data_IF_819965841580
#
_entry.id   IF_819965841580
#
_cell.length_a   1.000
_cell.length_b   1.000
_cell.length_c   1.000
_cell.angle_alpha   90.00
_cell.angle_beta   90.00
_cell.angle_gamma   90.00
#
_symmetry.space_group_name_H-M   'P 1'
#
loop_
_entity.id
_entity.type
_entity.pdbx_description
1 polymer ?
#
# COMPACT_ATOMS: atom_id res chain seq x y z
N UNK A 1 23.35 -14.57 -32.10
CA UNK A 1 21.72 -14.82 -31.73
C UNK A 1 21.65 -16.09 -32.28
N UNK A 2 21.86 -16.45 -33.41
CA UNK A 2 21.15 -18.09 -33.45
C UNK A 2 21.60 -19.27 -32.99
N UNK A 3 23.45 -19.34 -32.24
CA UNK A 3 24.26 -19.97 -31.50
C UNK A 3 23.38 -20.10 -30.09
N UNK A 4 22.85 -19.52 -29.34
CA UNK A 4 22.46 -19.67 -28.19
C UNK A 4 21.22 -20.63 -27.93
N UNK A 5 19.86 -20.69 -29.14
CA UNK A 5 19.09 -21.69 -29.27
C UNK A 5 19.46 -22.75 -29.47
N UNK A 6 20.64 -23.50 -29.81
CA UNK A 6 21.68 -24.39 -29.87
C UNK A 6 21.56 -25.38 -28.78
N UNK A 7 22.13 -24.67 -27.82
CA UNK A 7 22.52 -25.28 -26.23
C UNK A 7 21.59 -25.17 -25.35
N UNK A 8 20.75 -24.41 -25.49
CA UNK A 8 19.88 -24.39 -24.62
C UNK A 8 18.23 -24.41 -25.16
N UNK A 9 17.95 -26.32 -25.14
CA UNK A 9 16.50 -26.39 -25.01
C UNK A 9 15.40 -26.23 -24.52
N UNK A 10 14.29 -25.78 -24.59
CA UNK A 10 13.58 -25.21 -24.20
C UNK A 10 12.79 -26.38 -22.67
N UNK A 11 13.55 -27.35 -22.23
CA UNK A 11 13.79 -27.75 -20.78
C UNK A 11 14.50 -27.21 -20.00
N UNK A 12 15.51 -26.88 -20.37
CA UNK A 12 16.61 -26.38 -19.10
C UNK A 12 16.12 -25.07 -19.01
N UNK A 13 15.62 -23.89 -19.89
CA UNK A 13 14.45 -22.78 -19.58
C UNK A 13 13.65 -23.15 -18.87
N UNK A 14 12.69 -24.28 -18.81
CA UNK A 14 11.50 -24.78 -17.87
C UNK A 14 12.01 -25.62 -16.47
N UNK A 15 13.32 -25.84 -16.36
CA UNK A 15 14.06 -26.49 -14.96
C UNK A 15 14.06 -25.39 -14.76
N UNK A 16 15.18 -23.96 -14.70
CA UNK A 16 15.22 -23.00 -14.08
C UNK A 16 14.47 -22.21 -13.92
N UNK A 17 13.16 -22.20 -14.45
CA UNK A 17 11.93 -20.96 -14.20
C UNK A 17 11.22 -21.74 -12.85
N UNK A 18 11.10 -23.29 -13.21
CA UNK A 18 10.86 -24.10 -11.96
C UNK A 18 11.48 -24.07 -10.53
N UNK A 19 12.87 -24.06 -11.00
CA UNK A 19 14.17 -23.98 -10.23
C UNK A 19 13.79 -22.38 -9.49
N UNK A 20 13.76 -21.29 -9.91
CA UNK A 20 13.72 -20.16 -9.10
C UNK A 20 12.20 -19.89 -8.51
N UNK A 21 11.08 -20.45 -9.57
CA UNK A 21 9.84 -20.31 -8.55
C UNK A 21 9.53 -21.40 -7.56
N UNK A 22 10.19 -22.56 -7.47
CA UNK A 22 10.27 -22.82 -5.95
C UNK A 22 11.26 -22.39 -5.09
N UNK A 23 12.34 -21.83 -5.39
CA UNK A 23 13.57 -21.09 -4.04
C UNK A 23 12.36 -19.62 -4.11
N UNK A 24 11.65 -19.13 -4.93
CA UNK A 24 10.98 -17.73 -4.11
C UNK A 24 9.56 -18.26 -3.32
N UNK A 25 9.01 -19.45 -3.75
CA UNK A 25 7.70 -19.89 -2.75
C UNK A 25 8.64 -20.23 -1.49
N UNK A 26 9.57 -21.18 -1.62
CA UNK A 26 10.21 -21.62 -0.30
C UNK A 26 10.75 -19.90 0.75
N UNK A 27 11.20 -19.37 0.12
CA UNK A 27 11.70 -18.00 0.44
C UNK A 27 10.90 -16.93 1.23
N UNK A 28 9.49 -16.94 0.52
CA UNK A 28 8.79 -16.54 1.01
C UNK A 28 7.98 -16.70 2.19
N UNK A 29 7.89 -18.39 2.13
CA UNK A 29 7.20 -19.33 3.38
C UNK A 29 8.42 -19.39 4.44
N UNK A 30 9.58 -19.06 4.26
CA UNK A 30 10.77 -18.69 5.01
C UNK A 30 10.59 -17.27 5.67
N UNK A 31 10.54 -16.90 5.22
CA UNK A 31 10.42 -14.64 5.91
C UNK A 31 9.15 -15.08 6.27
N UNK A 32 7.53 -15.64 6.19
CA UNK A 32 6.53 -15.53 6.73
C UNK A 32 6.86 -16.18 8.12
N UNK A 33 7.06 -17.55 8.24
CA UNK A 33 7.73 -18.09 9.37
C UNK A 33 8.60 -17.33 10.48
N UNK A 34 9.46 -16.85 9.94
CA UNK A 34 10.78 -15.74 10.88
C UNK A 34 9.93 -14.88 11.13
N UNK A 35 9.00 -13.96 10.39
CA UNK A 35 8.21 -13.13 10.62
C UNK A 35 7.29 -13.25 12.37
N UNK A 36 6.43 -14.47 12.09
CA UNK A 36 5.68 -15.44 12.90
C UNK A 36 6.76 -15.01 14.35
N UNK A 37 8.37 -15.51 14.26
CA UNK A 37 8.54 -15.97 15.31
C UNK A 37 8.68 -14.12 16.21
N UNK A 38 8.87 -12.82 15.07
CA UNK A 38 9.45 -12.00 15.88
C UNK A 38 8.06 -11.26 16.15
N UNK A 39 6.79 -11.93 15.87
CA UNK A 39 5.42 -10.91 15.79
C UNK A 39 5.33 -11.00 17.12
N UNK A 40 4.71 -9.52 17.94
CA UNK A 40 4.94 -8.88 19.58
C UNK A 40 4.00 -9.83 20.17
N UNK A 41 3.97 -10.62 20.77
CA UNK A 41 3.05 -11.20 22.11
C UNK A 41 2.81 -10.33 23.27
N UNK A 42 1.73 -9.73 23.17
CA UNK A 42 1.26 -9.34 24.55
C UNK A 42 1.01 -9.38 25.19
N UNK A 43 1.60 -8.98 27.17
CA UNK A 43 1.10 -9.85 28.28
C UNK A 43 -0.16 -9.18 28.28
N UNK A 44 -0.53 -8.77 28.10
CA UNK A 44 -2.35 -8.22 28.75
C UNK A 44 -2.91 -7.26 27.03
N UNK A 45 -3.83 -7.02 26.95
CA UNK A 45 -4.34 -5.72 25.85
C UNK A 45 -4.15 -4.51 26.23
N UNK A 46 -4.18 -4.30 27.82
CA UNK A 46 -4.49 -2.89 28.33
C UNK A 46 -3.01 -2.49 28.84
N UNK A 47 -1.74 -3.50 28.58
CA UNK A 47 -0.50 -3.46 29.37
C UNK A 47 -0.04 -2.49 28.50
N UNK A 48 -0.03 -2.12 27.31
CA UNK A 48 0.47 -0.79 26.63
C UNK A 48 0.89 0.01 27.32
N UNK A 49 2.06 1.14 26.96
CA UNK A 49 2.56 2.21 27.77
C UNK A 49 1.39 2.97 27.39
N UNK A 50 0.88 4.14 28.81
CA UNK A 50 -0.35 4.88 28.93
C UNK A 50 -0.17 6.28 27.53
N UNK A 51 1.12 6.27 26.85
CA UNK A 51 1.33 7.30 26.42
C UNK A 51 0.81 6.39 24.61
N UNK A 52 0.63 5.28 24.63
CA UNK A 52 0.36 4.38 23.25
C UNK A 52 -1.06 4.57 23.16
N UNK A 53 -1.40 5.10 22.27
CA UNK A 53 -3.30 4.89 21.40
C UNK A 53 -2.66 3.20 20.80
N UNK A 54 -4.30 2.67 21.29
CA UNK A 54 -4.38 1.06 20.25
C UNK A 54 -5.49 1.72 19.50
N UNK A 55 -5.52 0.80 18.26
CA UNK A 55 -6.47 0.07 17.28
C UNK A 55 -6.93 -1.38 17.80
N UNK A 56 -8.13 -1.28 18.42
CA UNK A 56 -8.53 -2.77 19.15
C UNK A 56 -9.01 -3.79 17.53
N UNK A 57 -8.61 -4.76 17.17
CA UNK A 57 -8.85 -5.59 15.64
C UNK A 57 -9.78 -6.37 16.70
N UNK A 58 -11.31 -6.73 16.65
CA UNK A 58 -12.34 -7.50 16.99
C UNK A 58 -12.57 -8.68 15.29
N UNK A 59 -11.93 -9.87 15.71
CA UNK A 59 -12.96 -11.02 14.46
C UNK A 59 -13.63 -12.04 14.90
N UNK A 60 -13.78 -12.81 14.26
CA UNK A 60 -13.79 -14.15 14.95
C UNK A 60 -12.56 -14.97 14.56
N UNK A 61 -12.10 -16.06 15.24
CA UNK A 61 -10.87 -16.49 14.93
C UNK A 61 -10.85 -17.53 13.93
N UNK A 62 -12.22 -17.48 13.08
CA UNK A 62 -12.68 -18.76 11.56
C UNK A 62 -12.04 -17.45 10.34
N UNK A 63 -11.71 -15.98 10.86
CA UNK A 63 -11.16 -15.27 9.59
C UNK A 63 -9.50 -15.19 9.77
N UNK A 64 -8.93 -15.48 10.52
CA UNK A 64 -7.61 -15.50 10.67
C UNK A 64 -6.95 -16.17 9.81
N UNK A 65 -7.52 -16.95 8.74
CA UNK A 65 -7.17 -17.48 7.61
C UNK A 65 -7.04 -16.82 6.15
N UNK A 66 -7.98 -15.69 6.47
CA UNK A 66 -8.32 -14.92 5.62
C UNK A 66 -7.74 -14.07 5.21
N UNK A 67 -7.33 -13.40 6.60
CA UNK A 67 -6.40 -12.09 7.02
C UNK A 67 -5.31 -12.32 6.90
N UNK A 68 -4.67 -13.58 7.21
CA UNK A 68 -3.46 -14.12 6.60
C UNK A 68 -3.21 -14.64 5.34
N UNK A 69 -3.95 -14.12 4.08
CA UNK A 69 -3.86 -14.03 3.19
C UNK A 69 -2.76 -13.13 2.69
N UNK A 70 -2.14 -13.60 1.87
CA UNK A 70 -1.20 -12.42 0.59
C UNK A 70 -1.60 -12.50 -0.13
N UNK A 71 -2.14 -11.01 -0.45
CA UNK A 71 -2.76 -10.36 -2.02
C UNK A 71 -1.56 -11.20 -3.06
N UNK A 72 -1.99 -11.68 -4.05
CA UNK A 72 -1.47 -11.98 -5.16
C UNK A 72 -1.04 -10.92 -6.14
N UNK A 73 -0.36 -9.96 -6.54
CA UNK A 73 -0.13 -9.10 -7.10
C UNK A 73 -0.37 -9.48 -8.82
N UNK A 74 -0.77 -8.84 -9.72
CA UNK A 74 -0.97 -9.15 -11.16
C UNK A 74 -0.19 -9.95 -11.90
N UNK A 75 -0.14 -10.84 -12.40
CA UNK A 75 0.48 -12.03 -13.45
C UNK A 75 1.77 -11.29 -13.98
N UNK A 76 1.40 -10.47 -14.87
CA UNK A 76 1.82 -9.60 -15.41
C UNK A 76 3.36 -8.83 -15.10
N UNK A 77 3.01 -8.60 -13.61
CA UNK A 77 4.39 -7.80 -13.02
C UNK A 77 5.36 -8.96 -12.38
N UNK A 78 5.03 -10.08 -13.02
CA UNK A 78 6.37 -11.18 -12.87
C UNK A 78 6.16 -11.59 -11.44
N UNK A 79 6.50 -13.47 -11.36
CA UNK A 79 6.87 -13.49 -9.67
C UNK A 79 7.61 -13.10 -8.86
N UNK A 80 7.84 -11.60 -9.24
CA UNK A 80 9.00 -11.15 -8.18
C UNK A 80 8.28 -10.08 -7.57
N UNK A 81 7.23 -9.81 -7.97
CA UNK A 81 6.21 -8.23 -7.55
C UNK A 81 5.61 -8.72 -6.66
N UNK A 82 5.28 -9.74 -5.73
CA UNK A 82 4.29 -9.73 -4.85
C UNK A 82 4.67 -9.57 -3.41
N UNK A 83 4.19 -8.45 -3.08
CA UNK A 83 4.05 -8.23 -1.68
C UNK A 83 4.13 -9.35 -0.74
N UNK A 84 5.53 -9.81 0.24
CA UNK A 84 5.20 -10.66 1.30
C UNK A 84 3.82 -10.70 2.23
N UNK A 85 3.37 -9.39 2.34
CA UNK A 85 2.73 -8.88 3.74
C UNK A 85 1.28 -9.52 3.41
N UNK A 86 0.91 -9.70 4.82
CA UNK A 86 -0.82 -10.18 4.81
C UNK A 86 -1.66 -9.14 4.89
N UNK A 87 -2.79 -9.78 4.17
CA UNK A 87 -3.79 -8.49 4.60
C UNK A 87 -4.00 -7.98 5.89
N UNK A 88 -3.92 -9.06 6.77
CA UNK A 88 -3.76 -8.17 8.26
C UNK A 88 -2.50 -7.38 8.72
N UNK A 89 -1.11 -7.80 7.97
CA UNK A 89 -0.37 -6.65 8.45
C UNK A 89 -0.43 -5.30 7.12
N UNK A 90 -0.72 -5.51 5.99
CA UNK A 90 -1.11 -4.34 5.43
C UNK A 90 -2.34 -3.33 5.83
N UNK A 91 -3.39 -4.05 6.70
CA UNK A 91 -4.76 -3.73 7.19
C UNK A 91 -3.83 -2.79 8.79
N UNK A 92 -2.89 -3.28 9.27
CA UNK A 92 -1.78 -2.64 10.83
C UNK A 92 -1.23 -0.89 10.08
N UNK A 93 -0.68 -1.64 8.57
CA UNK A 93 0.17 -0.27 8.25
C UNK A 93 -1.31 0.90 7.76
N UNK A 94 -2.13 0.15 7.12
CA UNK A 94 -2.93 0.74 6.65
C UNK A 94 -3.87 2.24 8.55
N UNK A 95 -4.22 1.23 9.49
CA UNK A 95 -4.38 2.42 10.59
C UNK A 95 -3.28 2.25 11.55
N UNK A 96 -2.05 2.75 11.27
CA UNK A 96 -1.16 2.51 11.92
C UNK A 96 -1.03 4.45 12.65
N UNK A 97 -1.92 5.57 11.87
CA UNK A 97 -2.04 6.57 12.31
C UNK A 97 -2.92 6.58 13.79
N UNK A 98 -3.69 5.66 13.74
CA UNK A 98 -4.44 5.84 14.88
C UNK A 98 -4.32 4.93 16.15
N UNK A 99 -3.08 4.60 16.14
CA UNK A 99 -2.30 3.64 17.12
C UNK A 99 -1.38 1.92 16.94
N UNK A 100 -1.02 1.52 18.10
CA UNK A 100 -0.79 0.03 17.45
C UNK A 100 -2.33 -0.81 17.47
N UNK A 101 -2.38 -1.67 16.67
CA UNK A 101 -3.16 -2.67 15.90
C UNK A 101 -2.71 -3.80 17.41
N UNK A 102 -3.99 -3.87 18.14
CA UNK A 102 -3.82 -5.34 18.59
C UNK A 102 -5.47 -6.41 18.91
N UNK A 103 -5.23 -7.53 18.83
CA UNK A 103 -6.09 -8.04 18.77
C UNK A 103 -6.00 -9.47 19.97
N UNK A 104 -7.01 -10.14 20.24
CA UNK A 104 -7.27 -11.63 20.87
C UNK A 104 -6.69 -12.44 20.25
N UNK A 105 -5.60 -13.50 20.34
CA UNK A 105 -4.97 -14.52 19.55
C UNK A 105 -5.95 -15.91 19.79
N UNK A 106 -5.44 -16.84 19.00
CA UNK A 106 -6.23 -18.15 19.85
C UNK A 106 -5.98 -19.04 20.10
N UNK A 107 -6.20 -19.57 21.55
CA UNK A 107 -5.37 -19.80 22.50
C UNK A 107 -4.26 -21.62 22.29
N UNK A 108 -4.99 -21.76 21.32
CA UNK A 108 -4.59 -23.03 20.65
C UNK A 108 -2.98 -22.69 19.18
N UNK A 109 -2.94 -21.64 19.29
CA UNK A 109 -1.99 -20.94 18.21
C UNK A 109 -0.55 -21.31 18.64
N UNK A 110 -0.36 -22.13 17.94
CA UNK A 110 1.24 -22.46 18.01
C UNK A 110 2.34 -21.49 18.20
N UNK A 111 1.90 -20.39 16.67
CA UNK A 111 2.84 -19.17 16.81
C UNK A 111 2.01 -18.22 16.37
N UNK A 112 2.14 -17.03 16.94
CA UNK A 112 1.32 -15.64 16.12
C UNK A 112 0.99 -15.43 15.16
N UNK A 113 0.11 -15.22 14.52
CA UNK A 113 -0.17 -14.50 13.52
C UNK A 113 0.80 -13.34 13.60
N UNK A 114 1.21 -12.68 11.97
CA UNK A 114 1.80 -11.67 11.95
C UNK A 114 0.69 -10.39 10.73
N UNK A 115 1.01 -9.39 11.25
CA UNK A 115 -0.14 -8.22 11.92
C UNK A 115 -0.49 -7.56 13.34
N UNK A 116 -1.80 -7.75 14.27
CA UNK A 116 -2.04 -7.36 14.75
C UNK A 116 -0.97 -7.76 15.61
N UNK A 117 -0.57 -6.96 17.38
CA UNK A 117 -0.16 -7.78 18.10
C UNK A 117 -1.18 -8.41 19.33
N UNK A 118 -0.67 -9.91 19.54
CA UNK A 118 -1.86 -10.74 19.87
C UNK A 118 -1.15 -10.62 21.92
N UNK A 119 -2.16 -10.70 22.16
CA UNK A 119 -2.74 -11.06 23.72
C UNK A 119 -3.34 -12.48 23.43
N UNK A 120 -2.96 -13.46 24.59
CA UNK A 120 -3.79 -14.89 24.39
C UNK A 120 -4.26 -14.91 26.05
N UNK A 121 -5.62 -15.08 26.07
CA UNK A 121 -6.43 -15.23 27.38
C UNK A 121 -6.94 -16.67 27.11
N UNK A 122 -7.18 -17.23 28.36
CA UNK A 122 -8.21 -18.14 29.24
C UNK A 122 -9.46 -17.91 28.48
N UNK A 123 -10.32 -18.70 28.74
CA UNK A 123 -11.80 -19.01 28.31
C UNK A 123 -12.45 -17.67 29.10
N UNK A 124 -11.79 -17.76 30.59
CA UNK A 124 -12.66 -16.82 31.84
C UNK A 124 -12.15 -15.57 31.41
N UNK A 125 -11.11 -15.16 31.26
CA UNK A 125 -10.41 -14.38 31.49
C UNK A 125 -10.24 -12.82 29.96
N UNK A 126 -11.02 -13.99 28.88
CA UNK A 126 -10.91 -13.02 27.70
C UNK A 126 -11.48 -11.44 27.72
N UNK A 127 -12.86 -11.45 27.87
CA UNK A 127 -14.07 -10.52 28.55
C UNK A 127 -13.60 -9.42 29.06
N UNK A 128 -12.89 -9.42 29.98
CA UNK A 128 -12.42 -8.32 30.76
C UNK A 128 -11.09 -7.80 29.98
N UNK A 129 -10.18 -9.15 29.21
CA UNK A 129 -9.07 -8.15 28.29
C UNK A 129 -9.94 -7.17 27.20
N UNK A 130 -10.85 -7.72 26.24
CA UNK A 130 -11.69 -7.21 25.30
C UNK A 130 -12.36 -6.03 25.80
N UNK A 131 -12.59 -5.71 27.44
CA UNK A 131 -13.67 -4.47 27.99
C UNK A 131 -12.54 -3.41 28.38
N UNK A 132 -10.93 -3.71 28.81
CA UNK A 132 -9.81 -2.88 29.08
C UNK A 132 -9.46 -2.35 27.82
N UNK A 133 -9.33 -3.34 26.73
CA UNK A 133 -9.07 -2.82 25.18
C UNK A 133 -9.80 -1.85 24.36
N UNK A 134 -11.51 -2.38 24.92
CA UNK A 134 -11.77 -1.14 24.17
C UNK A 134 -11.86 0.62 24.96
N UNK A 135 -11.91 0.22 26.31
CA UNK A 135 -11.69 1.98 26.93
C UNK A 135 -10.50 2.41 26.45
N UNK A 136 -9.52 1.58 25.63
CA UNK A 136 -8.43 2.51 25.36
C UNK A 136 -8.20 2.83 24.07
N UNK A 137 -9.00 2.20 23.23
CA UNK A 137 -8.93 2.00 21.74
C UNK A 137 -9.19 3.31 21.12
N UNK A 138 -8.76 4.05 20.73
CA UNK A 138 -8.77 5.24 19.39
C UNK A 138 -9.88 4.83 18.62
N UNK A 139 -9.46 3.44 17.88
CA UNK A 139 -10.43 3.03 16.53
C UNK A 139 -10.67 1.69 16.93
N UNK A 140 -11.89 1.48 17.07
CA UNK A 140 -12.63 -0.56 17.21
C UNK A 140 -12.33 -0.82 15.31
N UNK A 141 -11.94 -1.93 14.70
CA UNK A 141 -12.46 -2.43 13.55
C UNK A 141 -12.89 -3.74 14.19
N UNK A 142 -14.13 -3.67 13.41
CA UNK A 142 -14.56 -5.65 14.03
C UNK A 142 -15.31 -5.99 12.32
N UNK A 143 -14.11 -7.11 11.88
CA UNK A 143 -14.52 -7.93 11.31
C UNK A 143 -15.90 -8.90 11.25
N UNK A 144 -16.95 -8.43 9.99
CA UNK A 144 -17.85 -8.99 9.81
C UNK A 144 -18.03 -10.86 9.90
N UNK A 145 -17.82 -10.95 10.76
CA UNK A 145 -17.24 -12.65 11.26
C UNK A 145 -18.95 -13.44 11.19
N UNK A 146 -18.75 -14.86 11.06
CA UNK A 146 -19.58 -15.65 11.64
C UNK A 146 -18.56 -15.63 13.32
N UNK A 147 -20.15 -15.79 14.71
CA UNK A 147 -19.69 -16.01 15.79
C UNK A 147 -20.65 -15.74 16.51
N UNK A 148 -20.29 -16.61 17.75
CA UNK A 148 -21.68 -16.21 18.84
C UNK A 148 -21.03 -15.49 19.58
N UNK A 149 -19.50 -15.22 20.12
CA UNK A 149 -18.67 -14.80 21.03
C UNK A 149 -18.77 -13.55 20.35
N UNK A 150 -18.83 -13.14 18.63
CA UNK A 150 -18.85 -12.21 18.30
C UNK A 150 -20.21 -10.83 18.26
N UNK A 151 -21.36 -11.55 19.08
CA UNK A 151 -22.50 -10.71 19.15
C UNK A 151 -22.29 -10.22 20.88
N UNK A 152 -21.70 -10.93 21.38
CA UNK A 152 -21.38 -10.18 22.94
C UNK A 152 -20.23 -9.26 22.36
N UNK A 153 -19.17 -9.08 21.79
CA UNK A 153 -18.37 -8.13 21.57
C UNK A 153 -19.28 -6.63 20.77
N UNK A 154 -19.89 -7.15 19.74
CA UNK A 154 -20.61 -5.90 19.23
C UNK A 154 -21.62 -5.12 20.10
N UNK A 155 -22.16 -6.14 21.08
CA UNK A 155 -22.65 -5.57 22.20
C UNK A 155 -22.23 -4.74 22.93
N UNK A 156 -21.01 -4.89 23.20
CA UNK A 156 -19.74 -3.92 23.84
C UNK A 156 -19.55 -2.71 23.49
N UNK A 157 -19.21 -2.91 22.34
CA UNK A 157 -18.84 -1.66 21.41
C UNK A 157 -19.96 -0.80 21.21
N UNK A 158 -21.27 -1.17 21.17
CA UNK A 158 -22.35 -0.67 20.71
C UNK A 158 -22.75 0.25 21.92
N UNK A 159 -22.94 -0.28 23.42
CA UNK A 159 -22.73 -0.33 24.17
C UNK A 159 -22.43 1.28 24.49
N UNK A 160 -20.77 1.45 23.84
CA UNK A 160 -20.01 2.39 24.68
C UNK A 160 -20.68 3.94 23.52
N UNK A 161 -21.42 3.35 23.03
CA UNK A 161 -22.24 4.86 22.20
C UNK A 161 -20.94 5.98 21.19
N UNK A 162 -19.91 5.47 20.42
CA UNK A 162 -19.26 5.71 19.90
C UNK A 162 -18.79 5.46 19.03
N UNK A 163 -20.00 5.81 17.84
CA UNK A 163 -20.04 4.93 16.73
C UNK A 163 -18.98 5.60 15.53
N UNK A 164 -18.02 7.14 15.46
CA UNK A 164 -17.50 7.56 14.89
C UNK A 164 -15.86 6.92 15.25
N UNK A 165 -15.41 6.16 16.53
CA UNK A 165 -14.69 4.98 16.25
C UNK A 165 -14.57 3.77 15.82
N UNK A 166 -15.82 3.35 15.76
CA UNK A 166 -16.22 2.38 15.16
C UNK A 166 -16.24 2.20 13.71
N UNK A 167 -15.12 0.91 12.63
CA UNK A 167 -15.14 0.61 11.59
C UNK A 167 -15.81 -0.94 11.58
N UNK A 168 -16.63 -1.13 10.55
CA UNK A 168 -16.91 -2.29 10.52
C UNK A 168 -15.85 -3.15 9.29
N UNK A 169 -15.01 -4.03 8.95
CA UNK A 169 -14.65 -4.89 8.07
C UNK A 169 -15.60 -5.72 7.30
N UNK A 170 -16.15 -5.32 6.34
CA UNK A 170 -16.84 -6.64 5.10
C UNK A 170 -15.71 -7.54 4.20
N UNK A 171 -15.95 -9.11 5.19
CA UNK A 171 -15.17 -9.65 4.77
C UNK A 171 -15.28 -10.96 3.66
N UNK A 172 -14.81 -11.41 2.71
CA UNK A 172 -15.00 -12.84 2.23
C UNK A 172 -16.26 -12.41 0.95
N UNK A 173 -17.14 -12.16 1.56
CA UNK A 173 -18.30 -12.33 0.15
C UNK A 173 -19.60 -11.48 0.90
N UNK A 174 -20.19 -11.42 -0.02
CA UNK A 174 -21.62 -10.97 0.08
C UNK A 174 -22.48 -11.61 1.33
N UNK A 175 -22.39 -12.67 1.07
CA UNK A 175 -23.86 -13.83 1.75
C UNK A 175 -23.37 -14.05 3.29
N UNK A 176 -21.80 -13.60 3.48
CA UNK A 176 -21.31 -13.74 4.79
C UNK A 176 -21.87 -12.49 5.62
N UNK A 177 -21.60 -11.28 5.32
CA UNK A 177 -22.12 -10.03 5.54
C UNK A 177 -23.49 -9.99 5.78
N UNK A 178 -24.26 -10.51 4.74
CA UNK A 178 -25.55 -10.79 4.76
C UNK A 178 -26.27 -11.25 6.30
N UNK A 179 -25.89 -12.10 6.48
CA UNK A 179 -26.01 -13.05 7.45
C UNK A 179 -25.42 -12.28 8.75
N UNK A 180 -24.20 -11.82 8.61
CA UNK A 180 -23.73 -10.84 9.77
C UNK A 180 -24.85 -9.67 9.94
N UNK A 181 -25.26 -9.28 9.46
CA UNK A 181 -26.50 -8.32 9.69
C UNK A 181 -27.64 -8.63 9.60
N UNK A 182 -27.93 -9.97 9.23
CA UNK A 182 -29.27 -10.34 9.85
C UNK A 182 -29.47 -10.83 11.28
N UNK A 183 -28.08 -10.81 12.29
CA UNK A 183 -27.74 -11.49 13.56
C UNK A 183 -27.53 -10.56 14.12
N UNK A 184 -27.33 -9.35 13.59
CA UNK A 184 -26.61 -7.92 14.35
C UNK A 184 -28.21 -6.63 14.35
N UNK A 185 -29.28 -7.26 13.41
CA UNK A 185 -29.98 -6.14 13.47
C UNK A 185 -30.39 -5.51 14.42
N UNK A 186 -30.62 -6.28 15.44
CA UNK A 186 -31.45 -5.81 17.00
C UNK A 186 -30.52 -4.87 17.75
N UNK A 187 -28.99 -5.43 17.20
CA UNK A 187 -28.06 -4.34 17.88
C UNK A 187 -27.24 -3.00 17.61
N UNK A 188 -27.58 -3.13 16.23
CA UNK A 188 -26.89 -1.55 15.62
C UNK A 188 -28.50 -0.26 15.87
N UNK A 189 -28.18 0.79 16.03
CA UNK A 189 -29.14 1.25 16.27
C UNK A 189 -30.04 1.50 15.10
N UNK A 190 -29.33 2.19 13.91
CA UNK A 190 -30.15 2.41 12.75
C UNK A 190 -30.08 1.66 11.24
N UNK A 191 -29.54 0.20 11.81
CA UNK A 191 -28.99 -1.53 11.31
C UNK A 191 -27.84 -0.67 10.65
N UNK A 192 -27.75 -1.74 9.47
CA UNK A 192 -26.22 -2.11 8.65
C UNK A 192 -26.81 -2.01 7.26
N UNK A 193 -26.16 -1.02 6.18
CA UNK A 193 -26.19 -1.35 4.76
C UNK A 193 -26.34 -2.38 3.92
N UNK A 194 -26.77 -2.94 3.03
CA UNK A 194 -26.89 -4.02 2.30
C UNK A 194 -25.86 -3.18 1.07
N UNK A 195 -25.26 -4.45 0.79
CA UNK A 195 -24.35 -4.63 -0.58
C UNK A 195 -24.78 -5.03 -1.75
N UNK A 196 -26.37 -5.23 -1.92
CA UNK A 196 -26.82 -5.61 -2.93
C UNK A 196 -27.82 -4.38 -3.66
N UNK A 197 -27.23 -3.12 -2.84
CA UNK A 197 -28.13 -1.82 -3.41
C UNK A 197 -26.97 -1.19 -4.60
N UNK A 198 -27.11 -1.86 -5.73
CA UNK A 198 -27.04 -1.93 -6.39
C UNK A 198 -27.65 -0.71 -8.04
N UNK A 199 -27.45 0.81 -7.50
CA UNK A 199 -28.02 1.07 -8.25
C UNK A 199 -27.64 2.72 -8.10
N UNK A 200 -27.82 3.75 -8.79
CA UNK A 200 -27.61 5.07 -8.89
C UNK A 200 -28.37 5.61 -8.22
N UNK A 201 -28.51 5.84 -7.32
CA UNK A 201 -29.46 6.84 -6.85
C UNK A 201 -29.37 6.59 -5.04
N UNK A 202 -28.62 5.43 -4.48
CA UNK A 202 -28.78 4.85 -2.99
C UNK A 202 -27.73 5.21 -1.79
N UNK A 203 -26.47 5.94 -2.42
CA UNK A 203 -25.17 6.43 -1.67
C UNK A 203 -24.12 5.58 -1.86
N UNK A 204 -24.21 4.82 -2.04
CA UNK A 204 -23.11 3.63 -2.65
C UNK A 204 -22.24 4.61 -3.61
N UNK A 205 -20.57 4.56 -3.09
CA UNK A 205 -19.62 5.33 -3.70
C UNK A 205 -19.77 4.51 -4.81
N UNK A 206 -19.14 4.40 -6.38
CA UNK A 206 -18.73 4.50 -7.61
C UNK A 206 -17.42 3.85 -7.18
N UNK A 207 -17.23 2.59 -7.89
CA UNK A 207 -16.19 1.86 -7.54
C UNK A 207 -15.18 2.73 -8.84
N UNK A 208 -13.91 2.95 -9.03
CA UNK A 208 -13.08 4.02 -9.85
C UNK A 208 -12.13 2.95 -9.91
N UNK A 209 -11.60 2.35 -9.18
CA UNK A 209 -10.09 1.31 -9.03
C UNK A 209 -10.93 -0.23 -8.84
N UNK A 210 -10.69 -0.85 -9.78
CA UNK A 210 -10.78 -3.00 -9.43
C UNK A 210 -9.80 -3.13 -8.76
N UNK A 211 -10.05 -4.05 -7.81
CA UNK A 211 -9.32 -4.46 -6.86
C UNK A 211 -9.00 -5.84 -6.91
N UNK A 212 -7.99 -6.52 -6.90
CA UNK A 212 -7.48 -7.45 -6.82
C UNK A 212 -8.12 -8.62 -5.85
N UNK A 213 -8.94 -9.91 -6.27
CA UNK A 213 -9.19 -10.80 -5.22
C UNK A 213 -8.50 -10.97 -3.47
N UNK A 214 -8.79 -10.11 -2.71
CA UNK A 214 -8.50 -9.79 -1.50
C UNK A 214 -9.90 -10.10 -0.43
N UNK A 215 -9.74 -10.63 0.91
CA UNK A 215 -10.13 -10.90 2.09
C UNK A 215 -11.05 -9.94 2.68
N UNK A 216 -10.77 -8.90 2.41
CA UNK A 216 -11.43 -7.51 3.08
C UNK A 216 -11.59 -6.83 1.48
N UNK A 217 -12.97 -6.63 1.87
CA UNK A 217 -13.71 -6.17 0.61
C UNK A 217 -14.00 -4.53 0.33
N UNK A 218 -15.16 -4.43 1.41
CA UNK A 218 -15.72 -2.73 1.83
C UNK A 218 -15.25 -2.34 3.40
N UNK A 219 -15.58 -1.16 3.67
CA UNK A 219 -15.60 -0.63 4.90
C UNK A 219 -16.69 -0.49 5.25
N UNK A 220 -17.40 -0.30 6.72
CA UNK A 220 -18.88 0.70 7.10
C UNK A 220 -18.03 1.53 7.93
N UNK A 221 -18.38 2.34 8.22
CA UNK A 221 -18.30 3.49 9.32
C UNK A 221 -19.25 4.14 9.51
N UNK A 222 -19.51 5.27 10.52
CA UNK A 222 -20.51 5.68 11.12
C UNK A 222 -20.67 7.38 11.30
N UNK A 223 -21.52 7.98 11.16
CA UNK A 223 -21.55 9.03 12.16
C UNK A 223 -21.92 9.33 13.30
N UNK A 224 -21.89 10.35 13.77
CA UNK A 224 -22.31 10.33 15.32
C UNK A 224 -23.26 10.00 16.09
N UNK A 225 -24.79 9.84 14.91
CA UNK A 225 -25.84 9.41 15.17
C UNK A 225 -26.19 7.94 14.77
N UNK A 226 -24.84 6.85 14.60
CA UNK A 226 -25.42 5.68 14.01
C UNK A 226 -25.82 5.48 12.76
N UNK A 227 -25.53 6.51 11.78
CA UNK A 227 -25.74 6.65 10.45
C UNK A 227 -24.87 6.23 9.65
N UNK A 228 -25.10 4.58 9.02
CA UNK A 228 -23.78 3.64 8.46
C UNK A 228 -23.57 4.35 6.98
N UNK A 229 -22.67 4.53 6.61
CA UNK A 229 -21.79 4.07 5.35
C UNK A 229 -20.86 3.61 4.96
N UNK A 230 -21.65 2.76 3.86
CA UNK A 230 -20.65 1.57 3.08
C UNK A 230 -19.89 1.57 2.32
N UNK A 231 -18.89 2.11 2.07
CA UNK A 231 -17.55 2.24 1.21
C UNK A 231 -16.53 1.27 0.48
N UNK A 232 -16.85 1.28 -0.22
CA UNK A 232 -16.35 0.24 -1.16
C UNK A 232 -14.48 0.41 -1.01
N UNK A 233 -13.51 -0.78 -1.13
CA UNK A 233 -12.04 -0.60 -1.50
C UNK A 233 -12.09 0.07 -3.04
N UNK A 234 -11.58 0.98 -3.42
CA UNK A 234 -11.07 1.68 -5.08
C UNK A 234 -12.26 2.43 -4.61
N UNK A 235 -13.23 3.12 -4.04
CA UNK A 235 -14.46 3.75 -4.64
C UNK A 235 -13.95 5.10 -4.74
N UNK A 236 -14.47 6.08 -5.44
CA UNK A 236 -14.61 7.63 -5.82
C UNK A 236 -14.14 8.11 -4.77
N UNK A 237 -13.67 9.51 -4.94
CA UNK A 237 -13.40 10.32 -3.47
C UNK A 237 -13.62 12.02 -4.02
N UNK A 238 -14.67 12.33 -3.52
CA UNK A 238 -15.33 14.02 -4.38
C UNK A 238 -13.57 14.61 -4.39
N UNK A 239 -12.51 14.74 -3.27
CA UNK A 239 -11.85 15.85 -2.91
C UNK A 239 -10.41 15.22 -3.82
N UNK A 240 -10.37 13.96 -3.92
CA UNK A 240 -9.23 13.32 -4.28
C UNK A 240 -9.20 12.09 -5.42
N UNK A 241 -8.44 11.90 -6.38
CA UNK A 241 -8.52 11.42 -7.34
C UNK A 241 -7.73 10.15 -6.95
N UNK A 242 -8.43 9.10 -6.31
CA UNK A 242 -7.82 7.97 -5.84
C UNK A 242 -6.70 7.10 -6.78
N UNK A 243 -7.14 6.92 -7.66
CA UNK A 243 -6.25 6.35 -8.88
C UNK A 243 -4.66 6.53 -8.23
N UNK A 244 -4.65 7.34 -8.19
CA UNK A 244 -2.99 7.93 -8.11
C UNK A 244 -2.64 7.35 -6.79
N UNK A 245 -3.47 7.18 -5.75
CA UNK A 245 -3.04 6.63 -4.34
C UNK A 245 -3.19 5.33 -4.14
N UNK A 246 -3.40 4.52 -4.66
CA UNK A 246 -4.02 3.26 -4.59
C UNK A 246 -2.74 2.37 -5.31
N UNK A 247 -1.83 1.37 -4.21
CA UNK A 247 -1.04 1.22 -5.07
C UNK A 247 -1.89 -0.97 -4.57
N UNK A 248 -1.88 -1.17 -5.85
CA UNK A 248 -2.27 -2.79 -6.86
C UNK A 248 -1.72 -3.56 -6.22
N UNK A 249 -0.74 -3.30 -5.51
CA UNK A 249 0.47 -4.54 -4.89
C UNK A 249 0.17 -4.20 -3.79
N UNK A 250 -0.14 -3.30 -2.76
CA UNK A 250 -0.70 -3.14 -1.47
C UNK A 250 -2.12 -2.66 -1.31
N UNK A 251 -2.52 -3.47 -1.93
CA UNK A 251 -4.06 -3.12 -1.93
C UNK A 251 -4.82 -2.74 -0.56
N UNK A 252 -5.25 -3.45 0.47
CA UNK A 252 -5.38 -3.23 1.75
C UNK A 252 -4.74 -2.07 2.72
N UNK A 253 -3.53 -1.86 2.28
CA UNK A 253 -2.59 -0.95 2.82
C UNK A 253 -3.03 0.60 2.17
N UNK A 254 -3.65 0.79 1.11
CA UNK A 254 -3.73 2.32 0.40
C UNK A 254 -5.20 2.01 0.07
N UNK A 255 -5.70 1.41 -0.28
CA UNK A 255 -7.05 1.60 -0.53
C UNK A 255 -8.31 1.49 0.72
N UNK A 256 -7.95 0.73 1.95
CA UNK A 256 -8.58 1.12 3.32
C UNK A 256 -8.73 2.10 3.82
N UNK A 257 -7.80 3.38 3.74
CA UNK A 257 -7.68 4.38 3.99
C UNK A 257 -8.24 5.55 3.74
N UNK A 258 -8.49 5.18 2.22
CA UNK A 258 -9.42 6.31 1.42
C UNK A 258 -10.49 5.64 1.44
N UNK A 259 -10.92 4.28 1.64
CA UNK A 259 -12.35 4.16 2.47
C UNK A 259 -12.83 4.66 3.56
N UNK A 260 -12.03 5.02 4.42
CA UNK A 260 -12.53 5.06 5.79
C UNK A 260 -12.36 6.66 6.20
N UNK A 261 -11.59 7.25 4.84
CA UNK A 261 -10.75 8.83 5.25
C UNK A 261 -11.65 9.72 6.21
N UNK A 262 -13.01 9.55 6.17
CA UNK A 262 -13.98 10.90 7.13
C UNK A 262 -13.88 10.21 8.20
N UNK A 263 -13.01 9.47 8.83
CA UNK A 263 -12.60 8.79 10.05
C UNK A 263 -11.19 9.26 10.03
N UNK A 264 -10.48 9.16 9.31
CA UNK A 264 -9.34 9.84 9.69
C UNK A 264 -9.45 11.32 9.74
N UNK A 265 -9.88 11.96 9.20
CA UNK A 265 -10.43 13.93 9.03
C UNK A 265 -10.81 13.85 10.61
N UNK A 266 -11.72 12.79 11.05
CA UNK A 266 -12.81 13.07 12.53
C UNK A 266 -11.38 13.08 13.45
N UNK A 267 -10.49 12.66 13.13
CA UNK A 267 -9.65 12.26 14.13
C UNK A 267 -8.45 13.55 14.14
N UNK A 268 -8.69 13.85 13.31
CA UNK A 268 -7.22 14.83 13.15
C UNK A 268 -5.95 14.36 12.03
N UNK A 269 -6.64 13.17 11.57
CA UNK A 269 -5.39 12.12 11.23
C UNK A 269 -5.07 12.37 9.60
N UNK A 270 -3.91 12.38 8.49
CA UNK A 270 -3.79 11.67 7.55
C UNK A 270 -3.82 10.33 7.25
N UNK A 271 -4.52 10.01 6.41
CA UNK A 271 -4.51 8.84 5.82
C UNK A 271 -3.15 8.31 5.13
N UNK A 272 -2.42 7.32 5.32
CA UNK A 272 -1.14 6.67 5.29
C UNK A 272 -1.11 7.07 3.54
N UNK A 273 -0.27 7.55 2.95
CA UNK A 273 0.06 8.07 1.26
C UNK A 273 -0.53 9.19 0.95
N UNK A 274 -1.44 9.54 1.72
CA UNK A 274 -2.35 11.45 1.36
C UNK A 274 -1.52 12.52 2.42
N UNK A 275 -1.02 13.12 1.98
CA UNK A 275 -0.36 14.46 2.43
C UNK A 275 -1.70 15.57 2.73
N UNK A 276 -1.66 16.44 3.82
CA UNK A 276 -2.88 17.08 4.55
C UNK A 276 -3.35 18.08 3.48
N UNK A 277 -2.81 18.12 2.29
CA UNK A 277 -3.23 19.19 1.17
C UNK A 277 -2.13 19.56 0.10
N UNK A 278 -2.14 20.11 -1.11
CA UNK A 278 -1.56 20.07 -1.86
C UNK A 278 -0.13 21.04 -1.34
N UNK A 279 1.18 19.85 -1.92
CA UNK A 279 2.54 21.00 -1.10
C UNK A 279 3.04 21.56 -2.22
N UNK A 280 3.67 22.50 -1.51
CA UNK A 280 4.63 23.04 -2.64
C UNK A 280 5.59 21.92 -3.41
N UNK A 281 6.62 22.60 -4.15
CA UNK A 281 7.59 21.50 -4.92
C UNK A 281 8.81 21.65 -4.24
N UNK A 282 9.24 20.29 -3.65
CA UNK A 282 9.93 20.16 -2.53
C UNK A 282 11.55 20.57 -3.51
N UNK A 283 12.83 20.50 -2.28
CA UNK A 283 14.39 20.93 -3.23
C UNK A 283 14.26 19.97 -3.65
N UNK A 284 14.50 19.00 -3.12
CA UNK A 284 15.08 17.59 -3.89
C UNK A 284 14.37 17.74 -5.70
N UNK A 285 13.22 17.91 -6.02
CA UNK A 285 13.05 17.83 -7.10
C UNK A 285 13.80 19.31 -8.16
N UNK A 286 13.51 20.64 -7.67
CA UNK A 286 14.23 21.52 -7.97
C UNK A 286 15.96 21.10 -7.78
N UNK A 287 16.45 20.52 -6.79
CA UNK A 287 17.96 19.73 -7.53
C UNK A 287 18.01 18.85 -8.34
N UNK A 288 16.93 17.58 -8.12
CA UNK A 288 17.19 16.48 -9.32
C UNK A 288 16.69 16.77 -10.23
N UNK A 289 15.97 17.42 -11.31
CA UNK A 289 15.57 17.70 -12.34
C UNK A 289 16.54 18.25 -13.33
N UNK A 290 16.93 19.56 -13.28
CA UNK A 290 18.29 20.14 -13.34
C UNK A 290 19.41 19.46 -13.65
N UNK A 291 20.15 18.31 -12.61
CA UNK A 291 21.29 17.89 -12.47
C UNK A 291 21.04 16.47 -13.24
N UNK A 292 19.67 15.89 -12.99
CA UNK A 292 19.52 15.07 -14.30
C UNK A 292 19.58 15.42 -15.82
N UNK A 293 18.91 16.74 -16.04
CA UNK A 293 19.39 17.15 -17.30
C UNK A 293 20.28 17.67 -18.06
N UNK A 294 21.47 17.88 -17.33
CA UNK A 294 22.59 18.10 -17.33
C UNK A 294 23.71 17.24 -17.34
N UNK A 295 23.00 15.96 -17.08
CA UNK A 295 23.83 14.85 -16.98
C UNK A 295 23.65 14.57 -18.42
N UNK A 296 22.30 14.10 -18.91
CA UNK A 296 21.31 13.64 -19.86
C UNK A 296 22.36 14.78 -21.38
N UNK A 297 22.30 16.03 -20.70
CA UNK A 297 22.67 16.95 -21.73
C UNK A 297 24.07 16.82 -22.25
N UNK A 298 25.16 16.73 -20.77
CA UNK A 298 26.77 16.17 -21.04
C UNK A 298 26.99 15.03 -21.93
N UNK A 299 26.05 13.77 -21.86
CA UNK A 299 26.34 12.61 -22.41
C UNK A 299 26.04 12.64 -23.99
N UNK A 300 25.00 13.85 -24.30
CA UNK A 300 24.27 14.30 -26.11
C UNK A 300 25.37 14.71 -26.17
N UNK A 301 26.55 15.56 -25.78
CA UNK A 301 27.33 16.73 -26.29
C UNK A 301 28.60 15.56 -26.12
N UNK A 302 29.17 14.41 -25.41
CA UNK A 302 30.39 13.72 -26.01
C UNK A 302 30.47 13.02 -27.30
N UNK A 303 31.54 13.60 -27.37
CA UNK A 303 31.98 12.67 -29.20
C UNK A 303 31.57 11.19 -29.37
N UNK A 304 30.93 10.62 -29.88
CA UNK A 304 30.11 9.76 -30.24
C UNK A 304 31.18 9.12 -31.36
N UNK A 305 31.04 7.61 -31.08
CA UNK A 305 32.16 7.11 -31.79
C UNK A 305 32.11 6.45 -33.49
N UNK A 306 30.78 6.64 -33.43
CA UNK A 306 30.36 6.45 -35.35
C UNK A 306 29.98 8.05 -35.37
N UNK A 307 30.43 8.05 -36.62
CA UNK A 307 30.10 9.47 -37.32
C UNK A 307 29.31 10.44 -37.89
N UNK A 308 29.45 11.59 -37.82
CA UNK A 308 28.79 12.98 -38.07
C UNK A 308 26.97 12.94 -37.88
N UNK A 309 26.24 11.82 -38.84
CA UNK A 309 25.00 11.39 -38.66
C UNK A 309 24.26 10.67 -37.47
N UNK A 310 25.49 10.34 -35.84
CA UNK A 310 24.83 9.86 -34.75
C UNK A 310 24.10 11.05 -34.18
N UNK A 311 24.39 12.08 -34.06
CA UNK A 311 23.64 13.29 -33.10
C UNK A 311 22.68 13.63 -33.36
N UNK A 312 21.98 13.70 -34.56
CA UNK A 312 20.31 14.18 -34.72
C UNK A 312 19.71 13.28 -34.15
N UNK A 313 19.92 11.99 -34.30
CA UNK A 313 19.67 11.03 -34.38
C UNK A 313 19.47 10.80 -32.63
N UNK A 314 20.64 10.54 -31.78
CA UNK A 314 20.23 10.71 -30.31
C UNK A 314 19.50 11.87 -29.86
N UNK A 315 19.69 12.81 -30.41
CA UNK A 315 18.78 14.25 -30.22
C UNK A 315 17.12 13.80 -30.06
N UNK A 316 16.98 13.90 -31.65
CA UNK A 316 15.85 13.47 -31.43
C UNK A 316 14.96 12.39 -30.66
N UNK A 317 15.64 10.90 -30.92
CA UNK A 317 14.88 9.95 -30.06
C UNK A 317 14.69 9.54 -28.86
N UNK A 318 16.15 10.45 -28.45
CA UNK A 318 16.47 10.82 -26.51
C UNK A 318 16.04 11.79 -26.26
N UNK A 319 17.21 12.97 -26.64
CA UNK A 319 16.95 13.86 -26.06
C UNK A 319 15.85 14.63 -26.00
N UNK A 320 14.52 15.08 -27.24
CA UNK A 320 13.14 15.56 -27.22
C UNK A 320 12.75 14.62 -26.11
N UNK A 321 12.55 13.08 -25.83
CA UNK A 321 11.47 12.67 -25.12
C UNK A 321 12.08 12.80 -23.44
N UNK A 322 13.07 12.73 -23.54
CA UNK A 322 13.84 13.03 -22.07
C UNK A 322 13.62 14.32 -21.32
N UNK A 323 13.84 15.24 -22.38
CA UNK A 323 13.51 16.53 -21.95
C UNK A 323 12.35 16.54 -21.64
N UNK A 324 11.19 16.60 -22.49
CA UNK A 324 9.44 16.29 -21.47
C UNK A 324 9.21 15.80 -20.68
N UNK A 325 9.59 14.59 -20.44
CA UNK A 325 9.86 13.48 -19.63
C UNK A 325 10.03 14.45 -18.03
N UNK A 326 11.43 15.40 -18.24
CA UNK A 326 11.82 15.71 -17.42
C UNK A 326 11.10 17.21 -16.95
N UNK A 327 10.50 18.17 -17.75
CA UNK A 327 9.74 19.30 -17.69
C UNK A 327 8.45 18.35 -17.38
N UNK A 328 7.55 17.45 -17.37
CA UNK A 328 6.61 16.69 -16.92
C UNK A 328 6.72 16.73 -15.31
N UNK A 329 7.97 15.85 -15.01
CA UNK A 329 8.25 15.47 -14.14
C UNK A 329 8.19 16.89 -12.84
N UNK A 330 9.27 18.13 -13.34
CA UNK A 330 9.06 19.28 -12.57
C UNK A 330 7.96 19.90 -12.14
N UNK A 331 6.75 19.57 -13.69
CA UNK A 331 5.32 20.07 -12.72
C UNK A 331 4.54 19.07 -12.43
N UNK A 332 5.21 17.76 -11.44
CA UNK A 332 4.48 16.89 -10.54
C UNK A 332 3.62 15.67 -11.35
N UNK A 333 4.12 15.61 -12.48
CA UNK A 333 3.87 14.18 -14.00
C UNK A 333 3.89 12.91 -13.33
N UNK A 334 3.12 12.27 -12.84
CA UNK A 334 3.35 10.76 -11.98
C UNK A 334 3.95 10.05 -12.83
N UNK A 335 3.60 9.61 -13.87
CA UNK A 335 3.67 8.93 -14.69
C UNK A 335 5.44 9.01 -15.48
N UNK A 336 5.51 10.61 -15.90
CA UNK A 336 6.90 11.36 -16.14
C UNK A 336 8.15 10.92 -15.20
N UNK A 337 7.77 10.91 -14.14
CA UNK A 337 9.26 10.74 -12.82
C UNK A 337 9.09 9.47 -12.76
N UNK A 338 8.15 8.97 -13.10
CA UNK A 338 8.83 7.40 -12.92
C UNK A 338 9.20 6.26 -14.03
N UNK A 339 9.32 7.21 -15.37
CA UNK A 339 10.17 6.87 -16.72
C UNK A 339 11.28 7.53 -16.41
N UNK A 340 11.47 8.41 -15.46
CA UNK A 340 12.56 9.19 -15.56
C UNK A 340 13.98 8.57 -14.37
N UNK A 341 12.98 8.44 -13.58
CA UNK A 341 13.99 7.47 -12.56
C UNK A 341 14.07 6.03 -13.13
N UNK A 342 13.36 5.12 -13.84
CA UNK A 342 13.66 3.92 -14.48
C UNK A 342 15.36 4.17 -15.42
N UNK A 343 14.94 5.15 -16.49
CA UNK A 343 15.54 5.58 -17.64
C UNK A 343 16.78 5.90 -16.86
N UNK A 344 16.95 6.92 -16.31
CA UNK A 344 17.66 7.17 -15.68
C UNK A 344 19.24 6.56 -15.01
N UNK A 345 17.61 5.85 -14.09
CA UNK A 345 18.51 4.65 -13.17
C UNK A 345 19.68 3.91 -13.88
N UNK A 346 18.89 3.30 -14.79
CA UNK A 346 19.71 2.10 -15.98
C UNK A 346 20.56 2.78 -16.73
N UNK A 347 20.72 3.78 -17.29
CA UNK A 347 21.30 4.45 -17.70
C UNK A 347 22.60 4.95 -16.89
N UNK A 348 22.56 5.51 -15.45
CA UNK A 348 23.52 5.60 -13.89
C UNK A 348 24.26 4.49 -13.70
N UNK A 349 23.84 3.12 -14.00
CA UNK A 349 24.90 2.18 -13.95
C UNK A 349 25.31 1.58 -14.76
N UNK A 350 25.03 1.57 -16.34
CA UNK A 350 25.61 1.45 -18.06
C UNK A 350 26.85 2.57 -17.59
N UNK A 351 26.57 3.31 -16.98
CA UNK A 351 27.92 4.68 -17.50
C UNK A 351 28.76 4.36 -16.06
N UNK A 352 27.97 4.08 -15.08
CA UNK A 352 29.62 3.49 -13.87
C UNK A 352 30.12 2.67 -13.94
N UNK A 353 29.39 1.26 -15.11
CA UNK A 353 30.23 0.44 -15.06
C UNK A 353 30.82 0.14 -16.47
N UNK A 354 30.81 1.49 -17.35
CA UNK A 354 31.74 1.24 -18.47
C UNK A 354 33.31 1.37 -18.49
N UNK A 355 33.43 1.99 -17.34
CA UNK A 355 34.99 1.73 -16.98
C UNK A 355 35.78 0.38 -16.87
N UNK A 356 34.71 -0.23 -16.10
CA UNK A 356 35.49 -1.22 -15.72
C UNK A 356 35.56 -2.86 -16.91
N UNK A 357 34.95 -2.49 -18.05
CA UNK A 357 34.68 -2.92 -19.18
C UNK A 357 36.31 -3.37 -19.65
N UNK A 358 36.88 -4.73 -20.03
CA UNK A 358 38.32 -5.17 -20.57
C UNK A 358 38.66 -3.89 -21.48
N UNK A 359 37.83 -3.29 -22.19
CA UNK A 359 38.50 -2.31 -23.22
C UNK A 359 38.37 -1.11 -23.14
N UNK A 360 38.00 -0.56 -21.70
CA UNK A 360 37.64 0.59 -21.40
C UNK A 360 38.88 1.91 -21.80
N UNK A 361 38.83 3.01 -22.61
CA UNK A 361 39.76 3.97 -22.78
C UNK A 361 39.19 5.16 -21.85
N UNK A 362 40.49 5.57 -21.71
CA UNK A 362 40.25 6.94 -20.87
C UNK A 362 39.09 7.79 -21.19
N UNK A 363 38.25 7.81 -22.35
CA UNK A 363 36.88 8.43 -22.88
C UNK A 363 35.79 8.11 -22.15
N UNK A 364 36.17 6.53 -21.53
CA UNK A 364 34.73 5.79 -20.82
C UNK A 364 34.84 6.68 -19.16
N UNK A 365 36.46 7.05 -18.98
CA UNK A 365 36.30 7.73 -17.63
C UNK A 365 35.48 9.01 -17.28
N UNK A 366 35.30 9.49 -18.75
CA UNK A 366 34.37 10.86 -18.65
C UNK A 366 32.88 10.07 -18.26
N UNK A 367 32.46 9.31 -18.46
CA UNK A 367 30.73 8.59 -17.90
C UNK A 367 30.26 8.42 -16.32
N UNK A 368 31.72 8.28 -15.73
CA UNK A 368 31.54 8.20 -14.16
C UNK A 368 31.06 9.38 -13.34
N UNK A 369 31.51 11.11 -13.99
CA UNK A 369 30.69 11.69 -12.89
C UNK A 369 28.94 12.03 -13.62
N UNK A 370 29.11 12.21 -14.91
CA UNK A 370 27.84 11.81 -15.61
C UNK A 370 26.64 10.48 -15.06
N UNK A 371 27.00 9.20 -14.75
CA UNK A 371 26.38 8.53 -14.08
C UNK A 371 25.76 8.42 -12.28
N UNK A 372 26.74 8.98 -11.62
CA UNK A 372 26.75 9.35 -10.68
C UNK A 372 25.76 10.41 -10.52
N UNK A 373 25.75 11.35 -11.21
CA UNK A 373 25.12 12.19 -11.21
C UNK A 373 23.37 12.11 -11.40
N UNK A 374 23.15 10.99 -12.37
CA UNK A 374 22.21 10.71 -12.46
C UNK A 374 21.69 9.94 -11.51
N UNK A 375 22.17 8.87 -10.73
CA UNK A 375 22.04 8.12 -9.42
C UNK A 375 21.79 9.11 -8.49
N UNK A 376 22.31 9.98 -8.18
CA UNK A 376 22.24 11.11 -7.33
C UNK A 376 20.82 11.65 -7.48
N UNK A 377 20.76 11.83 -8.39
CA UNK A 377 19.34 12.30 -9.00
C UNK A 377 18.04 11.73 -8.93
N UNK A 378 18.21 10.34 -9.32
CA UNK A 378 17.13 9.28 -9.31
C UNK A 378 16.66 9.12 -7.38
N UNK A 379 18.30 9.39 -6.84
CA UNK A 379 18.15 9.29 -5.35
C UNK A 379 17.15 10.14 -4.80
N UNK A 380 17.17 11.51 -5.12
CA UNK A 380 17.11 12.58 -4.55
C UNK A 380 15.38 12.43 -5.06
N UNK A 381 14.66 12.02 -5.72
CA UNK A 381 13.39 11.89 -6.40
C UNK A 381 13.20 10.95 -5.72
N UNK A 382 13.49 10.03 -5.03
CA UNK A 382 13.42 8.93 -4.22
C UNK A 382 12.58 9.13 -2.90
N UNK A 383 13.31 10.19 -2.55
CA UNK A 383 13.00 10.62 -1.17
C UNK A 383 11.62 11.21 -0.49
N UNK A 384 11.16 11.04 0.50
CA UNK A 384 9.84 11.02 1.23
C UNK A 384 9.34 12.21 1.01
N UNK A 385 9.79 13.47 0.97
CA UNK A 385 9.08 14.46 0.68
C UNK A 385 8.83 14.58 -0.99
N UNK A 386 9.53 14.30 -1.89
CA UNK A 386 9.24 13.91 -3.36
C UNK A 386 7.92 13.06 -3.10
N UNK A 387 7.66 11.92 -2.45
CA UNK A 387 6.51 10.76 -2.80
C UNK A 387 5.44 11.35 -2.34
N UNK A 388 5.24 12.35 -1.06
CA UNK A 388 4.23 12.90 -0.03
C UNK A 388 4.26 14.99 -1.15
N UNK A 389 4.73 14.90 -2.04
CA UNK A 389 4.66 16.07 -3.15
C UNK A 389 3.95 15.51 -3.99
N UNK A 390 4.17 14.54 -4.70
CA UNK A 390 3.51 13.81 -5.97
C UNK A 390 1.89 13.06 -5.53
N UNK A 391 1.76 12.80 -4.48
CA UNK A 391 0.42 12.61 -3.45
C UNK A 391 -0.03 13.84 -3.56
N UNK A 392 0.33 15.08 -2.66
CA UNK A 392 -0.75 15.85 -3.33
C UNK A 392 -1.50 16.31 -4.78
N UNK A 393 -0.48 15.85 -5.65
CA UNK A 393 -1.36 15.71 -6.72
C UNK A 393 -2.70 14.96 -6.94
N UNK A 394 -2.74 14.03 -6.33
CA UNK A 394 -4.00 14.03 -6.47
C UNK A 394 -5.47 14.38 -5.79
N UNK A 395 -5.29 15.58 -4.85
CA UNK A 395 -6.45 16.51 -4.92
C UNK A 395 -6.62 17.21 -5.89
N UNK A 396 -7.88 16.74 -6.22
CA UNK A 396 -8.57 17.72 -7.24
C UNK A 396 -8.31 19.42 -7.23
N UNK A 397 -8.31 20.24 -8.63
CA UNK A 397 -8.09 21.22 -8.28
C UNK A 397 -9.67 22.13 -8.76
N UNK A 398 -9.73 21.99 -7.55
CA UNK A 398 -11.98 22.46 -7.73
C UNK A 398 -11.88 22.99 -6.34
N UNK A 399 -12.07 22.77 -5.16
CA UNK A 399 -12.63 23.31 -3.94
C UNK A 399 -11.25 23.93 -3.45
N UNK A 400 -11.38 25.19 -3.31
CA UNK A 400 -10.76 26.72 -2.36
C UNK A 400 -11.28 25.81 -1.04
N UNK A 401 -10.51 25.30 0.02
CA UNK A 401 -11.07 25.49 1.73
C UNK A 401 -11.85 26.57 1.78
N UNK A 402 -12.93 26.35 2.14
CA UNK A 402 -13.87 27.29 2.99
C UNK A 402 -12.92 27.71 4.12
N UNK A 403 -12.69 29.23 3.83
CA UNK A 403 -12.07 30.41 4.69
C UNK A 403 -12.61 30.11 6.01
#
# INVERSE_FOLDING_TARGET
>A
MRTWHAEHGWPAVAVELALMAALLAGGRRALRHGSRHRAPVLRALAELPQDERTVLFLRSFADDEGFARVQRGPVRDGPWAADTDTEEQQLREAVAPFGTMVALGRPKDRLPQVGAGRHYSSDEGWQAQVLAALERAALVLLACGPGRNLRWEVEQVVARDQPERLVLIVVRDAVQYASFREAMQDVFPKGLPSLDAEGEGNGRPEVVVDGPDTYIKDAVWFDADWTPHLTPLGAADPEVEVIWLIDRLAWVRSAFPLAIRPVFRRAGLDPPGLPPGRMSRPRAVKVAVPLIALAWAGFLAMPQAGGTNGLPTLLVFVGLPMGGLLMRTWFGGQVAMGFVKIFSGIFAVLLCLAPLLPDASQRTLGFLPLGLALAAGVLLLSRQDVRRWKASGAYRSGRAEPS
#
